data_IF_011905051932
#
_entry.id   IF_011905051932
#
_cell.length_a   1.000
_cell.length_b   1.000
_cell.length_c   1.000
_cell.angle_alpha   90.00
_cell.angle_beta   90.00
_cell.angle_gamma   90.00
#
_symmetry.space_group_name_H-M   'P 1'
#
loop_
_entity.id
_entity.type
_entity.pdbx_description
1 polymer ?
#
# COMPACT_ATOMS: atom_id res chain seq x y z
N UNK A 1 1.05 -26.16 1.64
CA UNK A 1 2.71 -25.47 1.60
C UNK A 1 3.23 -26.15 0.59
N UNK A 2 2.99 -24.64 -0.76
CA UNK A 2 3.81 -24.90 -2.20
C UNK A 2 4.94 -23.94 -2.04
N UNK A 3 5.53 -24.06 -3.31
CA UNK A 3 6.77 -23.10 -3.47
C UNK A 3 6.82 -22.73 -5.09
N UNK A 4 6.33 -21.46 -5.08
CA UNK A 4 6.24 -20.79 -6.57
C UNK A 4 7.51 -20.20 -7.07
N UNK A 5 8.34 -20.75 -7.61
CA UNK A 5 9.70 -20.01 -7.61
C UNK A 5 9.94 -19.86 -9.28
N UNK A 6 10.65 -18.02 -9.32
CA UNK A 6 11.11 -18.13 -10.48
C UNK A 6 10.60 -18.37 -11.99
N UNK A 7 8.61 -18.33 -11.57
CA UNK A 7 8.10 -18.64 -13.03
C UNK A 7 7.81 -17.20 -13.97
N UNK A 8 7.72 -17.77 -14.89
CA UNK A 8 7.69 -16.26 -15.81
C UNK A 8 5.99 -16.31 -16.78
N UNK A 9 5.92 -15.27 -17.09
CA UNK A 9 4.51 -15.49 -17.60
C UNK A 9 4.89 -14.09 -18.77
N UNK A 10 4.57 -14.06 -20.25
CA UNK A 10 4.33 -12.99 -21.36
C UNK A 10 3.45 -11.61 -20.81
N UNK A 11 2.08 -12.08 -20.13
CA UNK A 11 1.12 -11.28 -19.51
C UNK A 11 1.10 -11.44 -18.60
N UNK A 12 0.30 -12.37 -18.15
CA UNK A 12 -0.56 -12.46 -16.47
C UNK A 12 0.00 -13.18 -15.69
N UNK A 13 0.21 -12.95 -14.15
CA UNK A 13 0.67 -13.31 -13.27
C UNK A 13 1.65 -14.82 -13.50
N UNK A 14 3.07 -14.26 -13.41
CA UNK A 14 4.25 -15.14 -13.46
C UNK A 14 4.00 -16.24 -12.90
N UNK A 15 3.30 -16.54 -11.90
CA UNK A 15 3.08 -17.70 -11.61
C UNK A 15 1.09 -18.83 -11.65
N UNK A 16 0.80 -17.50 -11.63
CA UNK A 16 -0.68 -18.17 -11.56
C UNK A 16 -1.70 -16.72 -11.78
N UNK A 17 -2.61 -17.33 -13.21
CA UNK A 17 -3.28 -16.37 -13.60
C UNK A 17 -5.07 -16.92 -12.99
N UNK A 18 -5.26 -16.19 -12.35
CA UNK A 18 -6.84 -16.11 -12.05
C UNK A 18 -7.96 -15.81 -12.37
N UNK A 19 -9.15 -15.93 -13.27
CA UNK A 19 -10.31 -15.53 -13.97
C UNK A 19 -11.52 -16.49 -13.84
N UNK A 20 -12.28 -15.10 -13.12
CA UNK A 20 -13.62 -16.18 -12.67
C UNK A 20 -13.66 -17.38 -11.80
N UNK A 21 -12.31 -17.31 -10.83
CA UNK A 21 -11.74 -18.62 -9.95
C UNK A 21 -11.96 -18.11 -8.52
N UNK A 22 -11.80 -19.02 -7.58
CA UNK A 22 -11.90 -19.01 -6.38
C UNK A 22 -10.18 -19.72 -6.10
N UNK A 23 -8.94 -19.47 -5.05
CA UNK A 23 -8.09 -19.39 -4.69
C UNK A 23 -7.86 -19.96 -3.72
N UNK A 24 -7.29 -20.41 -2.88
CA UNK A 24 -6.77 -20.51 -1.00
C UNK A 24 -5.32 -21.02 -1.13
N UNK A 25 -4.44 -20.65 -0.69
CA UNK A 25 -3.07 -20.45 -0.29
C UNK A 25 -2.82 -20.92 0.84
N UNK A 26 -2.03 -21.57 1.59
CA UNK A 26 -2.24 -22.03 2.96
C UNK A 26 -0.45 -22.33 3.04
N UNK A 27 0.24 -21.82 3.69
CA UNK A 27 2.00 -21.39 3.87
C UNK A 27 2.69 -21.46 2.63
N UNK A 28 2.09 -20.90 1.93
CA UNK A 28 2.91 -20.67 0.76
C UNK A 28 4.03 -19.96 0.04
N UNK A 29 4.83 -20.52 -0.35
CA UNK A 29 5.82 -19.24 -0.98
C UNK A 29 5.72 -18.89 -2.25
N UNK A 30 5.79 -17.38 -2.68
CA UNK A 30 5.63 -17.19 -4.05
C UNK A 30 7.56 -16.03 -4.03
N UNK A 31 7.98 -16.74 -4.55
CA UNK A 31 9.74 -15.79 -5.09
C UNK A 31 9.84 -15.34 -6.35
N UNK A 32 10.44 -14.60 -6.44
CA UNK A 32 11.26 -13.77 -7.58
C UNK A 32 10.32 -14.30 -9.21
N UNK A 33 9.11 -14.54 -8.90
CA UNK A 33 8.22 -14.63 -9.79
C UNK A 33 8.28 -13.02 -10.69
N UNK A 34 7.92 -13.18 -12.14
CA UNK A 34 8.11 -12.17 -13.03
C UNK A 34 7.05 -12.53 -14.38
N UNK A 35 6.41 -10.95 -14.55
CA UNK A 35 6.13 -11.09 -16.09
C UNK A 35 6.28 -10.11 -16.50
N UNK A 36 6.10 -10.35 -18.59
CA UNK A 36 6.57 -9.21 -19.35
C UNK A 36 6.29 -8.02 -19.10
N UNK A 37 6.79 -6.83 -20.04
CA UNK A 37 6.89 -5.27 -20.06
C UNK A 37 5.40 -4.60 -19.19
N UNK A 38 4.12 -5.50 -20.18
CA UNK A 38 2.96 -5.35 -19.62
C UNK A 38 1.97 -6.18 -18.92
N UNK A 39 2.69 -6.82 -18.32
CA UNK A 39 1.91 -8.12 -17.62
C UNK A 39 1.74 -7.97 -16.31
N UNK A 40 0.51 -8.09 -15.60
CA UNK A 40 -0.12 -7.51 -14.06
C UNK A 40 0.57 -8.68 -13.35
N UNK A 41 0.43 -8.77 -12.17
CA UNK A 41 1.00 -9.39 -10.84
C UNK A 41 2.43 -10.50 -11.12
N UNK A 42 3.51 -10.20 -10.53
CA UNK A 42 4.28 -10.59 -10.90
C UNK A 42 4.51 -12.21 -10.21
N UNK A 43 3.95 -12.75 -9.65
CA UNK A 43 3.71 -13.84 -8.94
C UNK A 43 2.32 -14.05 -9.08
N UNK A 44 1.21 -13.55 -9.04
CA UNK A 44 -0.05 -13.82 -8.63
C UNK A 44 -1.25 -13.09 -9.88
N UNK A 45 -2.56 -13.28 -10.73
CA UNK A 45 -2.95 -12.25 -11.24
C UNK A 45 -4.35 -12.81 -11.36
N UNK A 46 -5.34 -11.82 -10.13
CA UNK A 46 -6.86 -12.17 -9.45
C UNK A 46 -7.69 -11.36 -10.50
N UNK A 47 -7.91 -11.71 -11.57
CA UNK A 47 -9.13 -11.28 -12.22
C UNK A 47 -10.81 -11.61 -12.00
N UNK A 48 -11.87 -10.44 -11.11
CA UNK A 48 -12.67 -11.21 -11.37
C UNK A 48 -13.27 -12.25 -10.19
N UNK A 49 -12.07 -12.76 -9.28
CA UNK A 49 -11.91 -13.47 -8.85
C UNK A 49 -12.11 -13.59 -6.94
N UNK A 50 -11.92 -14.33 -6.29
CA UNK A 50 -11.55 -14.58 -5.08
C UNK A 50 -10.19 -15.14 -4.87
N UNK A 51 -9.20 -14.46 -3.59
CA UNK A 51 -7.92 -14.80 -3.59
C UNK A 51 -7.81 -14.75 -1.95
N UNK A 52 -7.96 -16.29 -1.58
CA UNK A 52 -7.62 -16.51 0.15
C UNK A 52 -6.37 -17.00 0.33
N UNK A 53 -5.79 -15.92 1.22
CA UNK A 53 -4.08 -16.21 1.38
C UNK A 53 -3.99 -16.08 3.01
N UNK A 54 -3.13 -17.01 3.89
CA UNK A 54 -3.28 -17.51 5.32
C UNK A 54 -1.39 -17.89 5.08
N UNK A 55 -0.67 -17.06 5.66
CA UNK A 55 0.50 -17.55 6.24
C UNK A 55 1.42 -18.15 5.35
N UNK A 56 1.10 -16.50 3.99
CA UNK A 56 2.11 -16.86 2.61
C UNK A 56 3.58 -15.56 2.83
N UNK A 57 4.21 -16.12 1.49
CA UNK A 57 5.12 -15.09 1.59
C UNK A 57 5.26 -14.78 -0.13
N UNK A 58 5.70 -13.39 0.07
CA UNK A 58 5.82 -12.93 -0.96
C UNK A 58 7.07 -12.17 -1.04
N UNK A 59 8.15 -12.67 -1.94
CA UNK A 59 9.31 -12.34 -1.77
C UNK A 59 9.88 -12.05 -3.08
N UNK A 60 10.68 -10.62 -3.44
CA UNK A 60 11.53 -10.38 -4.80
C UNK A 60 10.30 -10.56 -6.33
N UNK A 61 9.00 -10.69 -5.92
CA UNK A 61 8.37 -10.84 -7.18
C UNK A 61 8.45 -9.34 -7.36
N UNK A 62 7.97 -9.60 -9.59
CA UNK A 62 8.55 -8.44 -10.43
C UNK A 62 7.35 -8.39 -11.52
N UNK A 63 6.54 -7.28 -11.25
CA UNK A 63 5.74 -7.21 -12.78
C UNK A 63 6.14 -5.47 -13.55
N UNK A 64 5.70 -6.21 -14.58
CA UNK A 64 5.94 -4.92 -15.75
C UNK A 64 4.98 -3.77 -15.60
N UNK A 65 4.01 -3.81 -15.08
CA UNK A 65 3.06 -3.49 -14.82
C UNK A 65 2.28 -3.10 -13.37
N UNK A 66 1.33 -3.99 -13.26
CA UNK A 66 0.91 -3.70 -11.96
C UNK A 66 0.60 -4.72 -10.83
N UNK A 67 1.24 -4.57 -9.51
CA UNK A 67 0.91 -5.52 -8.16
C UNK A 67 1.82 -6.32 -8.47
N UNK A 68 3.26 -5.65 -7.93
CA UNK A 68 4.67 -6.68 -8.15
C UNK A 68 4.65 -8.02 -7.56
N UNK A 69 3.61 -8.14 -6.88
CA UNK A 69 3.51 -9.57 -6.21
C UNK A 69 1.84 -10.05 -6.91
N UNK A 70 0.94 -9.25 -6.62
CA UNK A 70 -0.65 -9.70 -6.99
C UNK A 70 -0.99 -8.34 -7.26
N UNK A 71 -1.70 -8.43 -8.60
CA UNK A 71 -2.86 -7.96 -9.33
C UNK A 71 -4.78 -8.25 -9.10
N UNK A 72 -5.18 -7.62 -7.96
CA UNK A 72 -6.40 -7.64 -8.13
C UNK A 72 -7.39 -6.94 -8.88
N UNK A 73 -8.25 -7.42 -9.97
CA UNK A 73 -9.06 -6.48 -10.76
C UNK A 73 -11.04 -6.84 -10.39
N UNK A 74 -11.27 -6.23 -10.12
CA UNK A 74 -12.87 -6.55 -9.32
C UNK A 74 -12.55 -7.72 -8.31
N UNK A 75 -11.75 -8.10 -7.54
CA UNK A 75 -11.53 -9.14 -7.06
C UNK A 75 -11.83 -8.84 -5.06
N UNK A 76 -11.90 -10.16 -5.26
CA UNK A 76 -12.02 -10.14 -3.20
C UNK A 76 -10.65 -10.93 -2.63
N UNK A 77 -9.87 -10.13 -1.91
CA UNK A 77 -8.66 -10.15 -1.82
C UNK A 77 -8.53 -10.67 -0.13
N UNK A 78 -8.88 -11.62 0.17
CA UNK A 78 -8.71 -12.12 1.72
C UNK A 78 -7.13 -12.70 2.00
N UNK A 79 -6.11 -11.70 3.41
CA UNK A 79 -5.21 -12.17 3.29
C UNK A 79 -4.62 -12.06 4.61
N UNK A 80 -4.38 -13.33 5.63
CA UNK A 80 -4.15 -13.33 7.18
C UNK A 80 -2.16 -13.62 7.14
N UNK A 81 -2.11 -13.23 7.88
CA UNK A 81 -0.29 -13.85 8.09
C UNK A 81 0.79 -13.79 7.31
N UNK A 82 0.30 -13.22 6.19
CA UNK A 82 1.16 -12.81 5.16
C UNK A 82 2.06 -12.07 4.94
N UNK A 83 3.36 -12.06 4.24
CA UNK A 83 4.58 -11.18 4.43
C UNK A 83 4.56 -11.12 3.03
N UNK A 84 4.79 -10.17 2.24
CA UNK A 84 5.42 -8.66 1.17
C UNK A 84 6.67 -7.85 1.04
N UNK A 85 7.49 -8.60 0.94
CA UNK A 85 8.88 -8.23 1.17
C UNK A 85 9.54 -8.17 -0.40
N UNK A 86 10.32 -6.49 -0.71
CA UNK A 86 11.25 -6.67 -2.02
C UNK A 86 10.23 -6.61 -3.30
N UNK A 87 8.75 -6.67 -3.06
CA UNK A 87 8.34 -6.64 -4.46
C UNK A 87 8.26 -5.70 -5.56
N UNK A 88 8.31 -5.87 -6.65
CA UNK A 88 8.20 -4.58 -7.55
C UNK A 88 7.17 -4.65 -9.05
N UNK A 89 6.80 -3.25 -8.84
CA UNK A 89 6.17 -2.74 -9.81
C UNK A 89 6.18 -1.87 -10.36
N UNK A 90 6.61 -2.23 -12.28
CA UNK A 90 6.75 -0.68 -12.81
C UNK A 90 5.79 0.57 -13.28
N UNK A 91 4.37 -0.03 -12.75
CA UNK A 91 3.11 1.21 -12.70
C UNK A 91 2.66 1.38 -11.69
N UNK A 92 1.70 0.44 -11.00
CA UNK A 92 1.42 0.52 -10.14
C UNK A 92 1.06 -0.69 -8.60
N UNK A 93 1.25 -0.21 -7.33
CA UNK A 93 1.30 -1.10 -6.49
C UNK A 93 2.95 -2.05 -6.30
N UNK A 94 3.71 -1.41 -5.96
CA UNK A 94 4.78 -2.20 -5.39
C UNK A 94 4.60 -3.83 -4.86
N UNK A 95 4.12 -4.12 -4.34
CA UNK A 95 3.36 -5.68 -4.06
C UNK A 95 2.25 -5.76 -4.23
N UNK A 96 0.82 -4.94 -4.01
CA UNK A 96 -0.15 -5.27 -4.53
C UNK A 96 -1.05 -4.37 -5.09
N UNK A 97 -1.78 -4.48 -6.35
CA UNK A 97 -2.59 -3.55 -7.19
C UNK A 97 -4.22 -3.51 -6.88
N UNK A 98 -4.97 -2.91 -6.37
CA UNK A 98 -6.15 -3.16 -6.47
C UNK A 98 -7.39 -2.54 -6.96
N UNK A 99 -7.65 -3.21 -8.19
CA UNK A 99 -8.76 -1.71 -8.36
C UNK A 99 -10.17 -2.45 -8.61
N UNK A 100 -11.37 -2.02 -8.28
CA UNK A 100 -12.34 -1.90 -7.73
C UNK A 100 -12.50 -3.35 -7.00
N UNK A 101 -11.40 -3.44 -6.10
CA UNK A 101 -11.40 -4.65 -5.09
C UNK A 101 -11.46 -4.27 -4.10
N UNK A 102 -12.17 -5.27 -2.98
CA UNK A 102 -12.81 -5.51 -1.64
C UNK A 102 -11.00 -6.32 -1.30
N UNK A 103 -10.43 -5.71 -0.32
CA UNK A 103 -8.72 -6.12 0.44
C UNK A 103 -9.41 -6.05 1.90
N UNK A 104 -9.46 -7.03 2.48
CA UNK A 104 -9.22 -7.75 3.63
C UNK A 104 -7.51 -8.06 4.15
N UNK A 105 -6.83 -7.72 4.98
CA UNK A 105 -6.01 -7.82 5.60
C UNK A 105 -5.97 -7.72 7.16
N UNK A 106 -5.23 -8.96 7.56
CA UNK A 106 -5.10 -8.98 9.20
C UNK A 106 -3.55 -9.51 9.28
N UNK A 107 -2.78 -8.94 10.32
CA UNK A 107 -1.53 -9.59 10.43
C UNK A 107 -0.42 -9.61 9.36
N UNK A 108 -0.94 -8.51 8.10
CA UNK A 108 -0.10 -8.82 6.98
C UNK A 108 1.23 -7.87 7.31
N UNK A 109 2.35 -8.17 6.64
CA UNK A 109 3.46 -7.30 6.89
C UNK A 109 3.99 -6.84 5.33
N UNK A 110 4.32 -5.64 4.96
CA UNK A 110 5.21 -5.28 3.46
C UNK A 110 5.97 -4.22 4.18
N UNK A 111 7.05 -5.14 3.55
CA UNK A 111 8.59 -4.56 3.79
C UNK A 111 8.87 -3.94 2.31
N UNK A 112 9.81 -3.14 2.36
CA UNK A 112 10.91 -2.48 1.21
C UNK A 112 9.89 -3.06 -0.23
N UNK A 113 8.95 -2.98 -0.15
CA UNK A 113 7.78 -3.37 -1.38
C UNK A 113 8.68 -1.67 -2.43
N UNK A 114 8.22 -1.67 -3.66
CA UNK A 114 8.82 -0.44 -4.31
C UNK A 114 7.72 -0.23 -5.80
N UNK A 115 7.21 0.80 -6.06
CA UNK A 115 6.84 1.12 -6.96
C UNK A 115 7.66 2.35 -8.03
N UNK A 116 8.34 1.50 -9.14
CA UNK A 116 8.96 1.94 -10.20
C UNK A 116 9.12 3.07 -10.86
N UNK A 117 7.16 3.75 -11.25
CA UNK A 117 6.86 4.42 -11.93
C UNK A 117 6.12 5.28 -10.78
N UNK A 118 5.13 6.81 -12.03
CA UNK A 118 5.02 8.09 -11.46
C UNK A 118 3.76 8.15 -10.72
N UNK A 119 2.75 6.82 -10.64
CA UNK A 119 1.30 6.22 -10.37
C UNK A 119 1.11 5.25 -9.26
N UNK A 120 1.36 5.06 -8.01
CA UNK A 120 1.04 3.86 -7.14
C UNK A 120 1.78 3.75 -5.81
N UNK A 121 1.48 3.35 -4.99
CA UNK A 121 1.88 3.01 -3.52
C UNK A 121 2.72 1.93 -3.60
N UNK A 122 4.12 2.36 -2.65
CA UNK A 122 5.18 1.48 -3.13
C UNK A 122 4.53 0.58 -2.54
N UNK A 123 3.97 -0.01 -1.01
CA UNK A 123 3.57 -1.33 -1.35
C UNK A 123 1.86 -1.49 -2.02
N UNK A 124 0.93 -0.84 -1.54
CA UNK A 124 -0.13 -0.79 -2.00
C UNK A 124 -1.25 0.15 -2.42
N UNK A 125 -1.86 -0.28 -4.00
CA UNK A 125 -1.90 0.74 -4.96
C UNK A 125 -4.21 0.29 -5.36
N UNK A 126 -5.07 1.11 -4.35
CA UNK A 126 -6.25 1.35 -4.57
C UNK A 126 -7.09 2.20 -5.29
N UNK A 127 -7.54 1.56 -6.11
CA UNK A 127 -8.37 2.38 -6.90
C UNK A 127 -9.89 1.88 -7.26
N UNK A 128 -10.80 2.52 -6.52
CA UNK A 128 -12.54 2.11 -6.43
C UNK A 128 -12.00 0.95 -5.17
N UNK A 129 -13.17 0.65 -4.66
CA UNK A 129 -13.51 -0.94 -3.32
C UNK A 129 -13.04 -0.42 -2.49
N UNK A 130 -12.64 -1.03 -1.82
CA UNK A 130 -12.65 -1.17 -0.37
C UNK A 130 -11.63 -1.73 0.77
N UNK A 131 -10.96 -1.30 1.56
CA UNK A 131 -9.78 -2.09 2.42
C UNK A 131 -9.69 -1.69 3.97
N UNK A 132 -10.26 -3.22 4.58
CA UNK A 132 -9.77 -3.01 5.50
C UNK A 132 -8.82 -4.02 6.33
N UNK A 133 -7.84 -3.21 6.94
CA UNK A 133 -6.41 -3.57 7.69
C UNK A 133 -6.40 -3.66 9.16
N UNK A 134 -6.31 -5.13 9.41
CA UNK A 134 -5.94 -5.23 10.92
C UNK A 134 -4.52 -5.56 11.41
N UNK A 135 -4.13 -4.73 12.65
CA UNK A 135 -2.61 -5.20 12.68
C UNK A 135 -1.64 -5.16 11.50
N UNK A 136 -1.77 -4.55 10.71
CA UNK A 136 -0.81 -3.97 9.73
C UNK A 136 0.43 -3.71 9.93
N UNK A 137 1.58 -4.50 9.22
CA UNK A 137 3.04 -3.47 8.90
C UNK A 137 3.53 -3.15 7.84
N UNK A 138 3.62 -1.69 7.63
CA UNK A 138 4.21 -0.89 6.24
C UNK A 138 5.41 -0.24 6.55
N UNK A 139 6.54 -1.22 6.28
CA UNK A 139 8.08 -0.61 6.50
C UNK A 139 8.84 -0.39 5.40
N UNK A 140 9.34 0.82 5.49
CA UNK A 140 10.48 0.84 4.37
C UNK A 140 10.04 0.88 3.04
N UNK A 141 8.81 1.03 2.29
CA UNK A 141 8.19 0.91 1.29
C UNK A 141 8.57 2.34 0.38
N UNK A 142 8.78 2.24 -0.67
CA UNK A 142 8.72 3.27 -1.82
C UNK A 142 8.46 3.56 -2.49
N UNK A 143 7.89 4.83 -3.35
CA UNK A 143 7.05 5.26 -5.01
C UNK A 143 8.54 5.93 -5.61
N UNK A 144 8.58 5.45 -6.85
CA UNK A 144 9.24 6.23 -7.65
C UNK A 144 8.98 8.00 -7.53
N UNK A 145 10.06 8.13 -7.72
CA UNK A 145 9.71 10.06 -8.09
C UNK A 145 8.70 10.45 -9.21
N UNK A 146 7.58 11.19 -8.73
CA UNK A 146 6.68 11.34 -9.47
C UNK A 146 5.22 11.37 -8.92
N UNK A 147 4.69 10.71 -8.26
CA UNK A 147 3.43 10.40 -7.45
C UNK A 147 3.16 9.20 -7.02
N UNK A 148 2.39 9.34 -5.81
CA UNK A 148 2.27 8.61 -5.14
C UNK A 148 2.31 8.43 -3.54
N UNK A 149 2.05 7.57 -2.67
CA UNK A 149 2.57 7.72 -1.15
C UNK A 149 3.86 6.45 -1.05
N UNK A 150 4.79 6.70 -0.08
CA UNK A 150 5.68 6.20 0.08
C UNK A 150 5.16 4.23 0.24
N UNK A 151 3.92 3.73 1.06
CA UNK A 151 3.33 2.92 1.53
C UNK A 151 2.15 2.59 0.70
N UNK A 152 1.12 3.89 0.56
CA UNK A 152 -0.23 3.41 0.02
C UNK A 152 -0.49 4.41 -1.04
N UNK A 153 -1.01 4.13 -2.40
CA UNK A 153 -1.74 4.67 -3.05
C UNK A 153 -3.39 5.12 -2.74
N UNK A 154 -4.27 6.00 -2.28
CA UNK A 154 -5.96 5.28 -2.57
C UNK A 154 -6.69 6.43 -3.01
N UNK A 155 -7.17 5.65 -3.31
CA UNK A 155 -8.72 6.76 -4.34
C UNK A 155 -9.66 5.44 -4.62
N UNK A 156 -9.82 5.07 -3.43
CA UNK A 156 -11.05 3.84 -3.13
C UNK A 156 -12.05 4.65 -2.69
N UNK A 157 -13.07 4.22 -1.91
CA UNK A 157 -14.58 4.37 -1.39
C UNK A 157 -14.04 4.50 0.47
N UNK A 158 -13.81 3.06 1.07
CA UNK A 158 -13.68 3.34 2.57
C UNK A 158 -12.74 2.42 2.46
N UNK A 159 -11.38 3.22 3.79
CA UNK A 159 -10.25 2.43 4.52
C UNK A 159 -10.55 2.15 5.62
N UNK A 160 -10.59 1.19 6.50
CA UNK A 160 -10.44 1.01 7.86
C UNK A 160 -9.02 0.40 8.02
N UNK A 161 -8.15 1.44 9.01
CA UNK A 161 -6.38 1.00 9.60
C UNK A 161 -7.34 0.58 10.95
N UNK A 162 -6.74 -0.44 11.72
CA UNK A 162 -6.89 -1.14 13.42
C UNK A 162 -5.23 -1.42 14.05
N UNK A 163 -4.68 -0.86 14.32
CA UNK A 163 -3.65 -1.15 15.20
C UNK A 163 -2.40 -1.38 13.86
N UNK A 164 -2.69 -0.50 12.91
CA UNK A 164 -1.66 -0.65 11.77
C UNK A 164 -0.58 0.32 12.21
N UNK A 165 0.54 -0.19 11.84
CA UNK A 165 1.97 0.87 11.82
C UNK A 165 2.38 1.05 10.31
N UNK A 166 2.88 2.74 10.21
CA UNK A 166 3.38 2.61 9.21
C UNK A 166 5.09 3.13 9.54
N UNK A 167 5.98 3.08 8.86
CA UNK A 167 7.14 3.36 9.56
C UNK A 167 8.27 3.72 8.16
N UNK A 168 9.18 4.37 8.42
CA UNK A 168 10.26 4.88 7.02
C UNK A 168 9.45 4.68 5.79
N UNK A 169 8.99 5.02 5.75
CA UNK A 169 8.07 4.93 4.32
C UNK A 169 8.48 6.07 3.61
N UNK A 170 8.66 6.10 2.26
CA UNK A 170 9.38 7.30 1.42
C UNK A 170 8.67 7.76 0.35
N UNK A 171 8.18 9.11 0.26
CA UNK A 171 7.86 9.37 -1.59
C UNK A 171 8.95 10.79 -1.66
N UNK A 172 10.00 10.21 -2.09
CA UNK A 172 10.65 11.34 -2.65
C UNK A 172 10.72 12.63 -3.32
N UNK A 173 10.10 12.43 -3.77
CA UNK A 173 9.68 14.05 -4.87
C UNK A 173 8.27 14.50 -4.90
N UNK A 174 7.39 13.09 -4.15
CA UNK A 174 6.18 14.51 -3.97
C UNK A 174 4.93 13.77 -2.67
N UNK A 175 3.72 13.79 -2.53
CA UNK A 175 3.04 13.94 -1.17
C UNK A 175 2.85 12.50 -0.76
N UNK A 176 2.48 12.54 0.73
CA UNK A 176 2.91 11.39 1.75
C UNK A 176 3.45 10.64 1.56
N UNK A 177 4.30 10.88 3.01
CA UNK A 177 5.96 9.64 2.71
C UNK A 177 5.10 7.87 2.91
N UNK A 178 4.21 8.03 3.95
CA UNK A 178 3.32 6.62 3.71
C UNK A 178 2.32 6.50 2.85
N UNK A 179 1.31 7.89 3.42
CA UNK A 179 -0.14 7.79 2.30
C UNK A 179 -0.72 8.73 1.69
N UNK A 180 -0.78 8.59 0.62
CA UNK A 180 -1.63 9.58 -0.48
C UNK A 180 -3.19 8.79 -0.87
N UNK A 181 -3.75 9.76 -0.47
CA UNK A 181 -5.33 9.70 -0.58
C UNK A 181 -6.05 10.44 -1.36
N UNK A 182 -6.74 10.52 -2.29
CA UNK A 182 -7.73 11.34 -3.00
C UNK A 182 -8.92 11.14 -3.09
N UNK A 183 -9.62 9.96 -2.97
CA UNK A 183 -11.21 9.88 -2.49
C UNK A 183 -11.53 9.58 -1.41
N UNK A 184 -12.89 9.14 -0.79
CA UNK A 184 -13.16 8.20 0.16
C UNK A 184 -12.93 8.82 1.57
N UNK A 185 -13.32 8.53 2.32
CA UNK A 185 -13.15 8.03 3.93
C UNK A 185 -12.06 6.75 4.39
N UNK A 186 -11.65 7.46 5.42
CA UNK A 186 -10.30 6.88 5.30
C UNK A 186 -10.29 6.82 7.28
N UNK A 187 -10.41 5.87 8.13
CA UNK A 187 -10.90 5.57 9.00
C UNK A 187 -9.41 5.07 10.07
N UNK A 188 -9.02 5.51 10.98
CA UNK A 188 -7.43 5.21 11.53
C UNK A 188 -7.75 5.24 13.26
N UNK A 189 -7.83 3.76 13.59
CA UNK A 189 -8.04 3.51 15.34
C UNK A 189 -6.53 2.85 15.91
N UNK A 190 -5.81 3.43 16.91
CA UNK A 190 -4.41 3.01 17.49
C UNK A 190 -3.85 2.95 16.37
N UNK A 191 -3.15 3.83 15.41
CA UNK A 191 -2.34 3.39 14.09
C UNK A 191 -1.33 4.01 14.68
N UNK A 192 0.37 4.05 14.39
CA UNK A 192 1.09 4.58 14.58
C UNK A 192 1.49 5.13 13.29
N UNK A 193 2.31 6.27 12.37
CA UNK A 193 2.80 6.77 11.74
C UNK A 193 4.47 7.27 12.14
N UNK A 194 5.59 6.87 11.86
CA UNK A 194 7.02 7.34 12.51
C UNK A 194 7.68 7.33 11.31
N UNK A 195 8.62 8.40 11.37
CA UNK A 195 9.53 8.04 10.64
C UNK A 195 9.66 8.22 9.16
N UNK A 196 8.51 8.71 8.45
CA UNK A 196 7.41 8.75 7.05
C UNK A 196 8.21 10.07 6.37
N UNK A 197 8.73 10.16 5.61
CA UNK A 197 9.39 11.01 4.39
C UNK A 197 8.58 11.15 3.10
N UNK A 198 8.25 12.67 3.13
CA UNK A 198 8.00 13.24 1.45
C UNK A 198 8.58 14.22 1.03
N UNK A 199 9.15 14.22 0.02
CA UNK A 199 9.50 15.31 -0.81
C UNK A 199 8.97 16.76 -0.61
N UNK A 200 7.20 16.53 -0.69
CA UNK A 200 6.73 18.03 -0.95
C UNK A 200 5.89 18.13 0.67
N UNK A 201 4.65 17.48 0.55
CA UNK A 201 3.80 17.65 1.33
C UNK A 201 3.27 16.18 1.87
N UNK A 202 2.78 16.47 3.64
CA UNK A 202 2.15 15.40 4.58
C UNK A 202 3.55 14.20 4.54
N UNK A 203 4.41 14.80 5.40
CA UNK A 203 4.87 13.53 5.48
C UNK A 203 5.02 11.82 6.00
N UNK A 204 3.80 11.91 6.60
CA UNK A 204 2.99 10.51 6.62
C UNK A 204 2.08 10.74 5.72
N UNK A 205 0.76 11.60 5.88
CA UNK A 205 -0.09 11.24 4.98
C UNK A 205 -0.54 12.21 4.19
N UNK A 206 -1.05 12.46 3.13
CA UNK A 206 -1.59 13.66 2.05
C UNK A 206 -2.98 13.62 1.94
N UNK A 207 -3.86 14.48 2.28
CA UNK A 207 -5.48 14.26 1.74
C UNK A 207 -5.76 14.83 0.75
N UNK A 208 -6.44 14.76 0.07
CA UNK A 208 -7.06 15.41 -1.13
C UNK A 208 -8.26 15.19 -1.59
N UNK A 209 -9.60 15.86 -1.17
CA UNK A 209 -11.21 15.53 -1.45
C UNK A 209 -11.57 14.50 -0.92
N UNK A 210 -10.83 14.20 0.59
CA UNK A 210 -11.12 13.30 1.52
C UNK A 210 -12.06 13.64 3.29
N UNK A 211 -12.34 12.44 3.55
CA UNK A 211 -12.77 12.47 4.65
C UNK A 211 -11.31 11.23 5.85
N UNK A 212 -10.73 12.22 7.00
CA UNK A 212 -9.75 11.62 7.38
C UNK A 212 -10.26 11.64 8.94
N UNK A 213 -9.85 10.35 9.74
CA UNK A 213 -10.79 10.28 11.42
C UNK A 213 -9.55 9.28 11.53
N UNK A 214 -9.04 10.23 12.82
CA UNK A 214 -8.10 9.12 13.33
C UNK A 214 -8.60 9.54 14.98
N UNK A 215 -8.34 8.20 15.33
CA UNK A 215 -9.00 7.84 16.73
C UNK A 215 -7.60 7.21 17.75
N UNK A 216 -7.16 7.77 18.71
CA UNK A 216 -6.02 6.95 19.68
C UNK A 216 -4.62 7.30 18.63
N UNK A 217 -4.67 7.19 17.56
CA UNK A 217 -3.15 7.43 16.65
C UNK A 217 -2.38 8.47 16.91
N UNK A 218 -1.26 7.86 17.31
CA UNK A 218 0.15 8.84 16.78
C UNK A 218 1.20 9.39 15.81
N UNK A 219 1.32 10.36 15.48
CA UNK A 219 2.25 10.50 14.41
C UNK A 219 3.69 11.06 15.11
N UNK A 220 4.64 10.76 14.74
CA UNK A 220 6.11 10.38 15.27
C UNK A 220 7.27 10.92 14.18
N UNK A 221 8.00 11.88 14.27
CA UNK A 221 9.10 12.44 13.50
C UNK A 221 8.62 12.47 11.98
N UNK A 222 7.60 12.37 11.43
CA UNK A 222 6.98 12.50 10.48
C UNK A 222 8.24 13.60 9.49
N UNK A 223 8.49 13.57 8.27
CA UNK A 223 8.74 14.35 7.84
C UNK A 223 8.35 14.82 6.40
N UNK A 224 8.12 16.44 5.86
CA UNK A 224 7.98 17.04 4.71
C UNK A 224 9.12 18.20 4.46
N UNK A 225 9.20 18.22 3.05
CA UNK A 225 9.50 19.43 2.49
C UNK A 225 9.24 20.66 2.20
N UNK A 226 7.85 20.60 2.06
CA UNK A 226 6.88 22.03 2.00
C UNK A 226 6.16 22.01 3.16
N UNK A 227 4.63 21.09 3.12
CA UNK A 227 3.83 21.47 4.42
C UNK A 227 3.06 19.91 5.13
N UNK A 228 3.07 20.20 6.03
CA UNK A 228 2.61 19.36 7.40
C UNK A 228 3.39 17.98 7.69
N UNK A 229 4.59 18.59 8.56
CA UNK A 229 5.62 17.50 8.81
C UNK A 229 4.41 16.27 9.21
N UNK A 230 3.10 16.25 9.83
CA UNK A 230 2.94 14.65 9.75
C UNK A 230 1.82 14.50 8.72
N UNK A 231 0.83 15.56 9.05
CA UNK A 231 -0.46 15.61 7.93
C UNK A 231 -0.23 16.38 7.27
N UNK A 232 -0.93 16.85 5.70
CA UNK A 232 -1.15 17.93 4.87
C UNK A 232 -2.68 17.15 3.87
N UNK A 233 -3.59 18.26 4.54
CA UNK A 233 -5.02 18.29 3.86
C UNK A 233 -5.33 18.70 3.04
N UNK A 234 -6.29 19.25 2.38
CA UNK A 234 -6.81 20.32 1.35
C UNK A 234 -8.42 19.43 0.80
N UNK A 235 -9.08 20.76 0.69
CA UNK A 235 -10.41 20.19 0.35
C UNK A 235 -10.86 18.69 0.93
N UNK A 236 -10.39 18.79 2.25
CA UNK A 236 -11.04 17.56 3.04
C UNK A 236 -11.34 17.83 4.32
N UNK A 237 -11.40 16.76 5.10
CA UNK A 237 -12.34 17.00 6.60
C UNK A 237 -11.14 16.13 7.54
N UNK A 238 -10.54 16.82 8.20
CA UNK A 238 -9.85 16.18 9.72
C UNK A 238 -10.00 16.20 10.80
N UNK A 239 -10.70 14.64 11.46
CA UNK A 239 -10.72 14.47 12.71
C UNK A 239 -9.60 14.14 13.27
N UNK A 240 -9.09 14.60 14.46
CA UNK A 240 -8.19 13.84 15.50
C UNK A 240 -8.93 14.08 17.05
N UNK A 241 -8.79 12.43 17.25
CA UNK A 241 -9.66 12.17 18.92
C UNK A 241 -8.35 11.44 19.30
N UNK A 242 -7.56 12.13 20.87
CA UNK A 242 -6.73 11.44 21.59
C UNK A 242 -5.39 11.08 20.80
N UNK A 243 -5.01 11.63 20.30
CA UNK A 243 -4.24 11.48 19.05
C UNK A 243 -2.85 12.26 19.53
N UNK A 244 -1.71 11.72 19.49
CA UNK A 244 -0.28 12.29 20.03
C UNK A 244 0.55 12.74 18.24
N UNK A 245 1.02 13.75 18.32
CA UNK A 245 1.87 14.79 17.16
C UNK A 245 2.82 14.85 17.85
N UNK A 246 4.70 14.37 17.59
CA UNK A 246 5.50 14.60 18.13
C UNK A 246 6.62 14.71 16.95
N UNK A 247 7.42 16.07 17.55
CA UNK A 247 8.81 15.96 16.62
C UNK A 247 8.04 15.95 14.90
N UNK A 248 7.24 15.63 14.56
CA UNK A 248 6.85 15.85 13.03
C UNK A 248 7.19 17.17 12.56
N UNK A 249 8.06 17.49 11.54
CA UNK A 249 8.78 18.99 10.47
C UNK A 249 8.62 19.00 9.72
N UNK A 250 8.44 20.19 9.08
CA UNK A 250 8.00 20.89 7.94
C UNK A 250 8.89 21.48 7.19
N UNK A 251 9.31 22.28 6.07
CA UNK A 251 10.33 23.26 5.86
C UNK A 251 9.83 24.47 5.27
N UNK A 252 7.94 23.94 5.45
CA UNK A 252 6.79 24.96 4.84
C UNK A 252 6.36 25.17 6.23
N UNK A 253 4.55 25.26 6.31
CA UNK A 253 3.79 25.45 7.30
C UNK A 253 3.40 24.34 7.55
N UNK A 254 3.06 24.39 9.09
CA UNK A 254 2.93 22.93 9.63
C UNK A 254 3.49 21.87 10.14
N UNK A 255 4.07 21.82 11.31
CA UNK A 255 5.20 20.52 11.66
C UNK A 255 4.08 19.44 12.22
N UNK A 256 3.05 19.83 13.03
CA UNK A 256 2.11 19.17 13.44
C UNK A 256 0.79 18.85 12.99
#
# INVERSE_FOLDING_TARGET
NCIFTSNFANERGGAIFLNDANATFTSCTFSSNTNGSTGSGGALDANNSRLTLSACTFTGNTSGALGGAINGASAALIFADSNFTSNVSQLEGGAINGTNASLVLTNCSFTSNQNASFNGGGALNVKGGTLSDINGTYTGNSCAPGSGGGAIQWAGVDANFTETSFSENQSPSYRGGAIIATSGNLQFSKCIFSDNTSGARGGAIRGESVVLSFFESNFISNQSTLNGGAISASNSSLSTTRCIFTSNRSNGNGGG
#
